data_IF_699659263833
#
_entry.id   IF_699659263833
#
_cell.length_a   1.000
_cell.length_b   1.000
_cell.length_c   1.000
_cell.angle_alpha   90.00
_cell.angle_beta   90.00
_cell.angle_gamma   90.00
#
_symmetry.space_group_name_H-M   'P 1'
#
loop_
_entity.id
_entity.type
_entity.pdbx_description
1 polymer ?
#
# COMPACT_ATOMS: atom_id res chain seq x y z
N UNK A 1 68.26 -44.39 -8.82
CA UNK A 1 66.65 -43.61 -9.22
C UNK A 1 65.75 -43.13 -8.29
N UNK A 2 65.91 -41.84 -8.43
CA UNK A 2 65.67 -40.68 -7.54
C UNK A 2 63.86 -40.62 -7.87
N UNK A 3 63.21 -40.86 -6.58
CA UNK A 3 61.74 -40.97 -6.79
C UNK A 3 61.36 -39.18 -6.27
N UNK A 4 61.04 -38.80 -7.35
CA UNK A 4 60.50 -37.13 -7.02
C UNK A 4 58.60 -37.48 -6.74
N UNK A 5 59.09 -37.31 -5.37
CA UNK A 5 57.65 -37.33 -4.47
C UNK A 5 57.21 -35.82 -4.69
N UNK A 6 55.82 -36.09 -5.11
CA UNK A 6 54.92 -34.98 -5.93
C UNK A 6 54.13 -34.42 -4.75
N UNK A 7 54.77 -33.18 -4.15
CA UNK A 7 54.10 -32.35 -3.27
C UNK A 7 52.56 -32.28 -3.59
N UNK A 8 51.38 -32.86 -2.83
CA UNK A 8 49.91 -33.24 -3.03
C UNK A 8 49.87 -31.75 -2.00
N UNK A 9 50.02 -30.68 -2.55
CA UNK A 9 49.11 -29.18 -1.70
C UNK A 9 47.47 -29.38 -1.42
N UNK A 10 47.44 -30.52 -0.10
CA UNK A 10 45.71 -30.61 0.46
C UNK A 10 45.72 -29.58 1.92
N UNK A 11 44.74 -29.54 1.52
CA UNK A 11 44.41 -27.77 2.70
C UNK A 11 44.53 -28.93 3.61
N UNK A 12 45.21 -27.80 4.80
CA UNK A 12 44.90 -27.60 6.38
C UNK A 12 43.60 -28.25 6.81
N UNK A 13 43.12 -28.86 7.88
CA UNK A 13 41.85 -28.29 9.11
C UNK A 13 41.55 -27.22 8.86
N UNK A 14 42.45 -26.76 9.67
CA UNK A 14 42.30 -25.26 9.99
C UNK A 14 41.80 -24.05 8.92
N UNK A 15 42.45 -24.46 7.61
CA UNK A 15 42.07 -23.56 6.53
C UNK A 15 40.80 -23.67 6.26
N UNK A 16 40.36 -25.16 6.18
CA UNK A 16 39.07 -25.05 5.96
C UNK A 16 38.13 -24.83 7.28
N UNK A 17 38.59 -24.72 8.20
CA UNK A 17 37.53 -24.19 9.37
C UNK A 17 37.48 -23.06 9.36
N UNK A 18 38.50 -21.96 8.87
CA UNK A 18 38.80 -20.51 8.84
C UNK A 18 37.88 -20.43 7.46
N UNK A 19 37.68 -21.18 6.40
CA UNK A 19 37.41 -20.54 5.41
C UNK A 19 35.74 -20.65 5.14
N UNK A 20 35.44 -21.63 6.23
CA UNK A 20 33.59 -22.30 6.40
C UNK A 20 33.25 -20.94 7.72
N UNK A 21 34.28 -20.70 8.39
CA UNK A 21 33.66 -19.72 9.61
C UNK A 21 33.33 -18.47 8.79
N UNK A 22 34.37 -17.99 7.90
CA UNK A 22 34.21 -16.96 7.40
C UNK A 22 32.78 -17.13 6.02
N UNK A 23 32.70 -17.93 5.52
CA UNK A 23 31.58 -18.09 4.61
C UNK A 23 30.33 -17.96 5.94
N UNK A 24 30.01 -18.65 7.08
CA UNK A 24 29.36 -18.62 7.63
C UNK A 24 28.68 -16.86 8.43
N UNK A 25 29.83 -16.81 8.44
CA UNK A 25 29.93 -15.45 9.29
C UNK A 25 29.20 -14.03 7.80
N UNK A 26 29.33 -14.22 6.61
CA UNK A 26 29.02 -13.66 5.44
C UNK A 26 27.48 -13.90 5.52
N UNK A 27 27.38 -15.33 5.03
CA UNK A 27 26.08 -15.97 5.02
C UNK A 27 24.92 -15.64 5.86
N UNK A 28 25.30 -15.48 6.87
CA UNK A 28 24.86 -14.51 8.30
C UNK A 28 24.41 -13.40 8.38
N UNK A 29 24.92 -12.51 7.89
CA UNK A 29 25.12 -11.40 7.27
C UNK A 29 23.88 -10.64 6.40
N UNK A 30 24.19 -11.37 4.92
CA UNK A 30 23.11 -11.56 4.21
C UNK A 30 22.20 -12.17 3.75
N UNK A 31 21.83 -13.44 4.19
CA UNK A 31 20.42 -13.92 4.09
C UNK A 31 19.44 -13.45 4.28
N UNK A 32 19.26 -12.48 5.72
CA UNK A 32 18.27 -11.59 5.91
C UNK A 32 17.62 -11.22 4.44
N UNK A 33 18.64 -9.69 4.46
CA UNK A 33 18.22 -9.31 3.88
C UNK A 33 18.05 -9.74 2.27
N UNK A 34 18.78 -10.41 1.53
CA UNK A 34 17.94 -11.14 0.49
C UNK A 34 16.71 -11.80 0.84
N UNK A 35 16.49 -12.86 1.65
CA UNK A 35 14.84 -13.15 2.17
C UNK A 35 14.04 -12.43 1.92
N UNK A 36 14.37 -11.10 2.44
CA UNK A 36 13.66 -9.61 2.55
C UNK A 36 13.02 -9.18 1.34
N UNK A 37 13.95 -8.93 0.32
CA UNK A 37 13.94 -8.70 -1.08
C UNK A 37 13.09 -9.38 -2.04
N UNK A 38 13.51 -11.32 -1.67
CA UNK A 38 13.07 -12.15 -2.64
C UNK A 38 11.50 -12.21 -1.93
N UNK A 39 11.52 -11.85 -0.76
CA UNK A 39 9.85 -11.68 -0.29
C UNK A 39 9.23 -11.10 -1.22
N UNK A 40 9.51 -9.87 -0.54
CA UNK A 40 9.18 -8.53 -1.42
C UNK A 40 8.06 -8.61 -3.36
N UNK A 41 9.29 -8.79 -3.76
CA UNK A 41 9.33 -9.63 -5.37
C UNK A 41 8.25 -10.65 -5.47
N UNK A 42 7.96 -11.85 -4.51
CA UNK A 42 6.94 -12.98 -4.80
C UNK A 42 5.64 -12.01 -4.13
N UNK A 43 5.59 -11.37 -3.02
CA UNK A 43 4.06 -11.14 -2.62
C UNK A 43 3.89 -9.65 -3.65
N UNK A 44 4.68 -9.04 -4.14
CA UNK A 44 3.93 -7.57 -5.13
C UNK A 44 3.67 -8.59 -6.74
N UNK A 45 4.27 -9.58 -6.97
CA UNK A 45 4.27 -10.53 -8.02
C UNK A 45 2.22 -11.29 -8.35
N UNK A 46 2.73 -11.49 -6.38
CA UNK A 46 1.14 -12.17 -6.12
C UNK A 46 0.01 -11.45 -6.45
N UNK A 47 -0.19 -10.43 -5.55
CA UNK A 47 -0.74 -8.93 -5.64
C UNK A 47 -1.25 -8.89 -6.74
N UNK A 48 -0.44 -8.27 -7.92
CA UNK A 48 -0.46 -8.23 -9.42
C UNK A 48 -1.38 -9.43 -10.15
N UNK A 49 -1.02 -10.46 -9.60
CA UNK A 49 -1.74 -11.84 -10.26
C UNK A 49 -3.15 -11.43 -10.13
N UNK A 50 -3.79 -11.75 -8.63
CA UNK A 50 -4.75 -12.05 -8.15
C UNK A 50 -5.93 -10.43 -8.33
N UNK A 51 -4.82 -9.32 -8.38
CA UNK A 51 -5.99 -8.21 -9.04
C UNK A 51 -6.01 -8.56 -10.60
N UNK A 52 -5.10 -8.96 -11.43
CA UNK A 52 -5.56 -9.28 -12.96
C UNK A 52 -6.68 -10.24 -12.99
N UNK A 53 -6.58 -11.35 -12.12
CA UNK A 53 -7.74 -12.26 -12.44
C UNK A 53 -8.79 -11.69 -12.13
N UNK A 54 -9.03 -10.54 -11.69
CA UNK A 54 -10.47 -10.11 -10.90
C UNK A 54 -10.34 -8.92 -12.15
N UNK A 55 -9.78 -8.17 -12.14
CA UNK A 55 -9.78 -7.31 -13.73
C UNK A 55 -10.33 -8.00 -14.80
N UNK A 56 -9.49 -9.11 -15.14
CA UNK A 56 -10.09 -10.05 -16.50
C UNK A 56 -11.49 -10.80 -15.98
N UNK A 57 -11.67 -10.88 -14.88
CA UNK A 57 -13.57 -10.70 -14.61
C UNK A 57 -14.12 -9.92 -15.00
N UNK A 58 -13.89 -8.88 -14.42
CA UNK A 58 -15.23 -7.50 -14.70
C UNK A 58 -14.99 -6.82 -16.14
N UNK A 59 -13.84 -6.89 -16.62
CA UNK A 59 -13.47 -6.95 -18.61
C UNK A 59 -14.42 -7.91 -19.01
N UNK A 60 -14.57 -9.11 -18.50
CA UNK A 60 -15.87 -9.96 -19.67
C UNK A 60 -16.86 -9.63 -19.37
N UNK A 61 -17.65 -9.40 -17.89
CA UNK A 61 -18.71 -8.42 -17.17
C UNK A 61 -19.11 -7.27 -18.04
N UNK A 62 -17.86 -6.48 -18.53
CA UNK A 62 -18.17 -5.62 -19.26
C UNK A 62 -18.63 -5.71 -21.01
N UNK A 63 -17.98 -7.01 -21.30
CA UNK A 63 -18.33 -7.42 -22.57
C UNK A 63 -19.75 -8.06 -22.75
N UNK A 64 -20.28 -8.26 -21.58
CA UNK A 64 -21.68 -8.84 -21.56
C UNK A 64 -22.79 -7.73 -21.28
N UNK A 65 -22.33 -6.28 -20.86
CA UNK A 65 -23.08 -5.34 -20.22
C UNK A 65 -23.55 -5.52 -19.19
N UNK A 66 -22.92 -6.36 -18.29
CA UNK A 66 -23.23 -6.90 -16.88
C UNK A 66 -22.83 -5.55 -15.74
N UNK A 67 -22.08 -4.97 -16.57
CA UNK A 67 -21.36 -3.60 -15.36
C UNK A 67 -22.19 -2.15 -15.69
N UNK A 68 -23.21 -2.47 -16.77
CA UNK A 68 -23.98 -1.04 -16.77
C UNK A 68 -25.35 -1.03 -16.02
N UNK A 69 -25.47 -2.17 -15.19
CA UNK A 69 -26.62 -2.31 -14.39
C UNK A 69 -26.26 -2.10 -12.91
N UNK A 70 -27.04 -1.25 -11.86
CA UNK A 70 -26.61 -1.40 -10.57
C UNK A 70 -26.98 -2.66 -9.99
N UNK A 71 -25.79 -2.79 -8.94
CA UNK A 71 -26.17 -3.86 -8.70
C UNK A 71 -26.37 -3.63 -7.35
N UNK A 72 -27.49 -4.19 -6.45
CA UNK A 72 -28.04 -3.47 -4.82
C UNK A 72 -27.01 -3.83 -3.99
N UNK A 73 -26.57 -5.16 -4.09
CA UNK A 73 -25.11 -5.50 -2.43
C UNK A 73 -24.18 -6.08 -3.40
N UNK A 74 -22.91 -6.29 -2.66
CA UNK A 74 -21.80 -6.42 -2.93
C UNK A 74 -22.14 -8.34 -3.54
N UNK A 75 -23.11 -8.89 -2.52
CA UNK A 75 -24.00 -10.64 -2.91
C UNK A 75 -23.90 -10.80 -3.93
N UNK A 76 -24.79 -9.72 -4.65
CA UNK A 76 -25.46 -9.55 -5.97
C UNK A 76 -24.25 -9.38 -7.26
N UNK A 77 -23.39 -8.69 -7.04
CA UNK A 77 -21.99 -8.53 -7.84
C UNK A 77 -21.03 -9.60 -7.53
N UNK A 78 -21.56 -10.45 -6.44
CA UNK A 78 -20.24 -11.17 -6.33
C UNK A 78 -21.14 -12.95 -7.00
N UNK A 79 -22.12 -12.72 -6.96
CA UNK A 79 -22.84 -13.72 -8.54
C UNK A 79 -22.76 -13.88 -9.49
N UNK A 80 -22.43 -12.95 -10.01
CA UNK A 80 -21.88 -12.21 -11.12
C UNK A 80 -20.77 -12.77 -11.36
N UNK A 81 -19.55 -12.03 -10.52
CA UNK A 81 -18.55 -12.28 -10.95
C UNK A 81 -17.61 -13.32 -10.79
N UNK A 82 -18.66 -14.43 -9.81
CA UNK A 82 -18.13 -16.19 -9.85
C UNK A 82 -18.21 -16.98 -11.25
N UNK A 83 -18.93 -16.33 -11.99
CA UNK A 83 -18.92 -16.90 -13.34
C UNK A 83 -17.76 -16.85 -13.98
N UNK A 84 -17.50 -15.69 -13.69
CA UNK A 84 -15.79 -15.44 -14.19
C UNK A 84 -14.56 -15.19 -14.04
N UNK A 85 -14.98 -15.56 -12.30
CA UNK A 85 -13.58 -16.29 -11.47
C UNK A 85 -13.70 -17.33 -10.73
N UNK A 86 -12.58 -18.07 -10.95
CA UNK A 86 -12.44 -19.02 -10.75
C UNK A 86 -12.45 -19.08 -8.76
N UNK A 87 -13.67 -19.37 -8.22
CA UNK A 87 -13.73 -19.23 -6.43
C UNK A 87 -13.98 -21.03 -6.12
N UNK A 88 -13.34 -21.16 -5.41
CA UNK A 88 -12.83 -22.14 -4.31
C UNK A 88 -14.38 -22.45 -3.24
N UNK A 89 -14.33 -20.70 -2.67
CA UNK A 89 -15.09 -20.90 -1.68
C UNK A 89 -15.42 -19.48 -1.15
N UNK A 90 -16.85 -19.15 -0.99
CA UNK A 90 -17.45 -18.12 -0.94
C UNK A 90 -17.82 -17.74 0.89
N UNK A 91 -17.70 -16.88 1.03
CA UNK A 91 -18.53 -16.36 2.53
C UNK A 91 -18.67 -15.53 2.71
N UNK A 92 -19.91 -15.45 3.24
CA UNK A 92 -21.06 -13.76 3.74
C UNK A 92 -20.26 -13.00 4.76
N UNK A 93 -20.68 -11.80 4.92
CA UNK A 93 -20.13 -11.07 6.34
C UNK A 93 -20.56 -11.93 7.43
N UNK A 94 -21.28 -12.64 7.73
CA UNK A 94 -21.66 -13.06 8.59
C UNK A 94 -20.14 -14.23 9.16
N UNK A 95 -19.76 -14.91 8.20
CA UNK A 95 -18.54 -15.79 8.51
C UNK A 95 -17.61 -15.54 7.63
N UNK A 96 -17.04 -14.67 7.48
CA UNK A 96 -16.09 -13.66 6.16
C UNK A 96 -14.83 -14.35 7.17
N UNK A 97 -14.47 -14.57 8.04
CA UNK A 97 -13.49 -15.29 8.80
C UNK A 97 -13.18 -16.49 7.98
N UNK A 98 -14.12 -17.10 7.67
CA UNK A 98 -13.95 -18.87 7.16
C UNK A 98 -13.21 -18.48 5.64
N UNK A 99 -13.19 -17.54 4.86
CA UNK A 99 -12.51 -17.89 3.52
C UNK A 99 -11.04 -16.68 4.06
N UNK A 100 -10.62 -16.42 5.19
CA UNK A 100 -9.43 -15.60 5.48
C UNK A 100 -8.42 -16.56 6.20
N UNK A 101 -7.22 -16.65 5.87
CA UNK A 101 -6.15 -17.75 6.26
C UNK A 101 -6.16 -17.19 8.33
N UNK A 102 -6.17 -16.13 8.06
CA UNK A 102 -5.57 -15.98 9.59
C UNK A 102 -7.11 -15.09 10.32
N UNK A 103 -7.45 -15.57 11.98
CA UNK A 103 -8.43 -14.95 12.63
C UNK A 103 -8.42 -13.41 12.59
N UNK A 104 -7.02 -13.00 13.07
CA UNK A 104 -6.34 -11.54 13.21
C UNK A 104 -5.06 -11.46 12.41
N UNK A 105 -5.93 -10.34 12.20
CA UNK A 105 -4.28 -9.13 11.29
C UNK A 105 -4.03 -8.03 11.99
N UNK A 106 -2.86 -7.72 11.72
CA UNK A 106 -2.50 -6.35 12.38
C UNK A 106 -2.84 -5.49 10.97
N UNK A 107 -3.29 -4.06 11.52
CA UNK A 107 -3.65 -3.44 10.63
C UNK A 107 -2.73 -2.34 10.22
N UNK A 108 -3.04 -1.06 9.26
CA UNK A 108 -1.51 -0.67 8.64
C UNK A 108 -1.24 0.22 10.62
N UNK A 109 -2.38 0.64 11.18
CA UNK A 109 -2.22 1.47 12.80
C UNK A 109 -1.55 0.31 13.42
N UNK A 110 -0.79 -0.67 13.45
CA UNK A 110 -0.22 -1.73 14.40
C UNK A 110 -1.34 -2.27 15.52
N UNK A 111 -2.52 -1.74 15.21
CA UNK A 111 -3.82 -2.36 15.79
C UNK A 111 -4.18 -3.92 15.39
N UNK A 112 -4.57 -4.97 16.62
CA UNK A 112 -5.10 -6.04 16.04
C UNK A 112 -6.46 -6.04 15.66
N UNK A 113 -6.46 -6.59 14.30
CA UNK A 113 -8.44 -6.79 14.09
C UNK A 113 -8.78 -8.22 13.76
N UNK A 114 -9.66 -7.94 14.44
CA UNK A 114 -10.20 -9.90 13.92
C UNK A 114 -11.36 -9.72 12.89
N UNK A 115 -10.50 -10.27 12.12
CA UNK A 115 -11.33 -10.56 10.53
C UNK A 115 -12.85 -10.85 10.29
N UNK A 116 -13.56 -11.57 11.42
CA UNK A 116 -14.68 -11.91 11.58
C UNK A 116 -15.97 -9.85 11.37
N UNK A 117 -14.92 -8.96 12.38
CA UNK A 117 -15.27 -8.01 12.17
C UNK A 117 -15.48 -7.29 11.18
N UNK A 118 -14.70 -7.48 9.80
CA UNK A 118 -15.23 -6.91 8.54
C UNK A 118 -15.92 -7.05 7.92
N UNK A 119 -17.47 -6.91 7.83
CA UNK A 119 -18.68 -7.03 7.41
C UNK A 119 -19.04 -6.12 6.78
N UNK A 120 -18.77 -5.16 6.78
CA UNK A 120 -19.21 -3.78 5.66
C UNK A 120 -18.13 -2.93 5.21
N UNK A 121 -18.58 -2.12 3.83
CA UNK A 121 -17.57 -1.73 3.46
C UNK A 121 -16.75 -0.71 4.37
N UNK A 122 -17.00 0.03 5.26
CA UNK A 122 -16.90 0.72 6.18
C UNK A 122 -15.83 0.21 7.29
N UNK A 123 -16.10 -1.38 7.51
CA UNK A 123 -14.82 -2.03 8.16
C UNK A 123 -13.22 -2.29 7.01
N UNK A 124 -13.75 -1.47 5.59
CA UNK A 124 -12.60 -1.58 4.58
C UNK A 124 -12.40 -0.31 4.21
N UNK A 125 -12.39 0.59 5.17
CA UNK A 125 -12.06 1.62 5.53
C UNK A 125 -12.62 2.81 3.83
N UNK A 126 -13.60 2.28 3.27
CA UNK A 126 -14.44 2.62 1.94
C UNK A 126 -15.49 3.55 2.54
N UNK A 127 -15.55 5.09 2.44
CA UNK A 127 -16.00 6.07 2.88
C UNK A 127 -17.42 6.16 2.58
N UNK A 128 -18.85 6.23 3.17
CA UNK A 128 -19.88 5.87 2.84
C UNK A 128 -20.86 4.56 2.80
N UNK A 129 -19.48 3.95 2.51
CA UNK A 129 -20.52 2.41 1.81
C UNK A 129 -20.63 1.59 3.21
N UNK A 130 -21.77 1.17 3.23
CA UNK A 130 -22.71 0.38 4.02
C UNK A 130 -22.58 -0.84 3.05
N UNK A 131 -22.45 -1.77 2.25
CA UNK A 131 -23.06 -2.70 1.73
C UNK A 131 -21.68 -3.50 2.40
N UNK A 132 -22.39 -5.12 2.68
CA UNK A 132 -21.82 -6.42 3.24
C UNK A 132 -20.85 -6.71 1.90
N UNK A 133 -19.37 -7.21 3.33
CA UNK A 133 -18.18 -7.92 2.72
C UNK A 133 -18.37 -8.82 2.53
N UNK A 134 -17.71 -8.94 1.15
CA UNK A 134 -18.17 -10.92 1.10
C UNK A 134 -16.49 -11.59 0.84
N UNK A 135 -16.05 -12.65 1.70
CA UNK A 135 -14.86 -13.44 1.39
C UNK A 135 -15.08 -14.38 0.35
N UNK A 136 -13.98 -14.41 -0.55
CA UNK A 136 -13.73 -15.26 -1.83
C UNK A 136 -12.00 -16.09 -1.37
N UNK A 137 -12.20 -17.18 -1.47
CA UNK A 137 -11.14 -18.31 -1.77
C UNK A 137 -11.06 -18.72 -3.39
N UNK A 138 -10.11 -17.97 -3.89
CA UNK A 138 -9.84 -18.41 -5.49
C UNK A 138 -9.62 -19.72 -5.62
N UNK A 139 -9.56 -20.36 -6.96
CA UNK A 139 -9.30 -21.72 -6.89
C UNK A 139 -7.61 -22.15 -6.51
N UNK A 140 -6.77 -20.62 -6.33
CA UNK A 140 -5.59 -21.18 -6.53
C UNK A 140 -4.74 -20.85 -4.82
N UNK A 141 -6.07 -20.53 -3.99
CA UNK A 141 -5.56 -20.13 -2.95
C UNK A 141 -5.44 -18.95 -2.60
N UNK A 142 -6.02 -17.98 -3.20
CA UNK A 142 -5.69 -16.67 -3.11
C UNK A 142 -7.04 -16.50 -2.03
N UNK A 143 -6.80 -15.72 -0.78
CA UNK A 143 -8.28 -14.76 -0.43
C UNK A 143 -8.38 -13.86 -0.72
N UNK A 144 -9.20 -13.13 -0.64
CA UNK A 144 -9.46 -11.91 -1.35
C UNK A 144 -11.13 -11.28 0.07
N UNK A 145 -10.86 -9.99 0.51
CA UNK A 145 -12.27 -9.62 1.21
C UNK A 145 -12.73 -8.64 0.09
N UNK A 146 -13.82 -8.47 -0.72
CA UNK A 146 -14.22 -7.74 -1.56
C UNK A 146 -15.49 -6.99 -0.97
N UNK A 147 -15.78 -5.69 -1.32
CA UNK A 147 -16.69 -4.57 -1.04
C UNK A 147 -17.35 -4.31 -2.90
N UNK A 148 -18.25 -3.93 -2.82
CA UNK A 148 -18.94 -3.57 -3.91
C UNK A 148 -19.38 -1.68 -3.66
N UNK A 149 -18.72 -0.85 -4.11
CA UNK A 149 -18.98 0.43 -4.08
C UNK A 149 -20.27 0.87 -4.80
N UNK A 150 -20.95 1.43 -3.76
CA UNK A 150 -23.08 1.39 -4.25
C UNK A 150 -22.33 2.90 -4.84
N UNK A 151 -21.48 3.77 -4.60
CA UNK A 151 -21.31 5.09 -5.43
C UNK A 151 -20.91 4.81 -6.44
N UNK A 152 -20.60 3.86 -7.46
CA UNK A 152 -20.62 3.51 -8.57
C UNK A 152 -21.48 2.84 -9.18
N UNK A 153 -22.63 2.96 -8.57
CA UNK A 153 -24.38 2.40 -9.47
C UNK A 153 -24.50 3.15 -10.52
N UNK A 154 -24.95 2.98 -11.70
CA UNK A 154 -25.16 3.62 -12.65
C UNK A 154 -23.72 4.63 -13.49
N UNK A 155 -22.48 4.47 -13.21
CA UNK A 155 -21.44 4.80 -14.09
C UNK A 155 -21.22 3.97 -15.21
N UNK A 156 -21.53 5.09 -16.03
CA UNK A 156 -21.07 4.21 -17.54
C UNK A 156 -19.18 4.11 -17.14
N UNK A 157 -19.18 2.86 -17.80
CA UNK A 157 -17.99 2.23 -17.59
C UNK A 157 -16.89 3.11 -19.27
N UNK A 158 -18.03 3.19 -19.88
CA UNK A 158 -17.56 3.71 -21.00
C UNK A 158 -17.10 2.55 -22.15
N UNK A 159 -17.08 2.69 -23.81
CA UNK A 159 -16.41 1.76 -24.38
C UNK A 159 -15.35 1.29 -24.28
N UNK A 160 -14.32 2.14 -24.29
CA UNK A 160 -12.69 1.91 -24.03
C UNK A 160 -12.58 1.66 -23.13
N UNK A 161 -11.61 0.38 -22.68
CA UNK A 161 -11.36 -0.24 -21.60
C UNK A 161 -9.73 0.79 -20.91
N UNK A 162 -9.89 1.07 -20.05
CA UNK A 162 -8.36 2.12 -19.65
C UNK A 162 -7.90 1.77 -18.22
N UNK A 163 -6.66 1.38 -18.56
CA UNK A 163 -5.73 0.69 -17.31
C UNK A 163 -5.05 1.87 -16.71
N UNK A 164 -5.46 1.84 -15.62
CA UNK A 164 -4.56 2.62 -14.71
C UNK A 164 -3.36 1.29 -13.98
N UNK A 165 -1.78 1.90 -14.68
CA UNK A 165 -0.80 1.08 -13.81
C UNK A 165 -0.30 1.90 -12.12
N UNK A 166 -0.08 0.62 -11.81
CA UNK A 166 0.48 1.14 -10.34
C UNK A 166 1.74 0.41 -10.35
N UNK A 167 2.78 0.84 -9.47
CA UNK A 167 4.32 1.06 -9.68
C UNK A 167 4.35 -0.33 -8.40
N UNK A 168 5.33 -1.14 -8.29
CA UNK A 168 4.86 -2.20 -7.00
C UNK A 168 6.62 -2.12 -6.94
N UNK A 169 7.02 -2.41 -5.80
CA UNK A 169 8.50 -2.86 -5.63
C UNK A 169 8.80 -4.30 -5.89
N UNK A 170 9.82 -4.45 -6.39
CA UNK A 170 10.58 -5.90 -6.47
C UNK A 170 11.79 -6.84 -5.74
N UNK A 171 11.98 -5.60 -4.47
CA UNK A 171 13.08 -6.11 -4.12
C UNK A 171 14.13 -5.24 -4.46
N UNK A 172 15.43 -5.04 -3.76
CA UNK A 172 16.76 -4.42 -4.15
C UNK A 172 16.67 -3.11 -4.89
N UNK A 173 15.65 -2.57 -4.37
CA UNK A 173 15.51 -1.03 -4.75
C UNK A 173 14.85 -0.93 -5.98
N UNK A 174 14.24 -2.02 -6.99
CA UNK A 174 13.72 -2.33 -8.13
C UNK A 174 12.10 -1.83 -7.86
N UNK A 175 11.44 -1.67 -8.90
CA UNK A 175 10.22 -1.54 -9.34
C UNK A 175 9.86 -1.73 -10.53
N UNK A 176 8.32 -1.91 -10.88
CA UNK A 176 7.50 -2.60 -11.60
C UNK A 176 6.43 -1.92 -12.09
N UNK A 177 6.08 -1.46 -13.07
CA UNK A 177 4.57 -1.77 -13.32
C UNK A 177 3.93 -1.66 -13.79
N UNK A 178 2.63 -2.40 -13.13
CA UNK A 178 1.63 -2.91 -13.26
C UNK A 178 0.51 -2.41 -13.30
N UNK A 179 -0.35 -2.97 -14.72
CA UNK A 179 -1.47 -2.74 -14.99
C UNK A 179 -2.48 -3.24 -14.63
N UNK A 180 -3.17 -3.29 -13.28
CA UNK A 180 -4.00 -4.29 -12.89
C UNK A 180 -5.40 -3.15 -12.27
N UNK A 181 -5.16 -2.04 -12.73
CA UNK A 181 -6.95 -1.20 -12.46
C UNK A 181 -6.82 -0.90 -13.86
N UNK A 182 -8.46 -0.84 -13.57
CA UNK A 182 -9.88 -0.45 -14.75
C UNK A 182 -10.51 0.33 -14.73
N UNK A 183 -11.51 1.03 -15.40
CA UNK A 183 -12.76 1.71 -15.48
C UNK A 183 -13.34 0.26 -15.14
N UNK A 184 -13.60 -0.64 -15.53
CA UNK A 184 -14.43 -1.89 -15.13
C UNK A 184 -14.21 -2.18 -13.53
N UNK A 185 -12.57 -1.99 -13.04
CA UNK A 185 -13.18 -2.47 -11.75
C UNK A 185 -13.44 -0.87 -10.49
N UNK A 186 -13.72 -0.08 -11.35
CA UNK A 186 -14.24 1.24 -10.63
C UNK A 186 -15.03 0.60 -9.19
N UNK A 187 -16.02 0.09 -9.64
CA UNK A 187 -17.03 -0.41 -8.69
C UNK A 187 -16.69 -1.23 -7.91
N UNK A 188 -15.64 -1.52 -7.50
CA UNK A 188 -14.87 -2.53 -6.31
C UNK A 188 -13.67 -2.40 -5.90
N UNK A 189 -13.71 -2.68 -4.44
CA UNK A 189 -12.51 -1.91 -3.66
C UNK A 189 -12.17 -3.79 -3.09
N UNK A 190 -10.93 -4.20 -2.46
CA UNK A 190 -10.83 -5.26 -1.71
C UNK A 190 -9.42 -5.47 -1.23
N UNK A 191 -9.09 -6.11 -0.08
CA UNK A 191 -7.97 -6.83 0.32
C UNK A 191 -7.82 -8.02 0.31
N UNK A 192 -6.24 -8.22 -0.30
CA UNK A 192 -6.07 -9.71 -0.05
C UNK A 192 -4.61 -10.03 0.28
N UNK A 193 -5.06 -11.52 0.65
CA UNK A 193 -3.73 -12.25 1.40
C UNK A 193 -2.74 -12.09 0.17
N UNK A 194 -1.46 -12.13 0.10
CA UNK A 194 -0.11 -12.16 -0.20
C UNK A 194 0.47 -13.50 -0.08
N UNK A 195 0.70 -13.76 1.65
CA UNK A 195 1.65 -14.06 2.21
C UNK A 195 1.19 -15.73 2.15
N UNK A 196 0.09 -16.07 1.84
CA UNK A 196 -0.16 -17.47 2.00
C UNK A 196 -0.69 -18.35 3.33
N UNK A 197 -1.12 -17.44 4.03
CA UNK A 197 -1.74 -18.35 5.26
C UNK A 197 -0.23 -17.93 6.36
N UNK A 198 1.01 -17.42 5.97
CA UNK A 198 1.76 -17.84 7.27
C UNK A 198 1.46 -16.47 8.48
N UNK A 199 1.17 -16.73 9.48
CA UNK A 199 1.10 -15.93 10.53
C UNK A 199 2.51 -15.03 11.22
N UNK A 200 2.09 -13.56 11.49
CA UNK A 200 0.89 -12.81 11.65
C UNK A 200 1.04 -12.36 10.30
N UNK A 201 -0.45 -12.50 10.28
CA UNK A 201 -0.50 -11.32 8.43
C UNK A 201 -0.99 -10.44 8.91
N UNK A 202 -0.51 -9.31 8.18
CA UNK A 202 -0.39 -7.97 8.71
C UNK A 202 -0.21 -7.03 7.45
N UNK A 203 -1.11 -5.85 7.46
CA UNK A 203 -0.90 -4.85 6.49
C UNK A 203 0.57 -4.19 6.24
N UNK A 204 0.86 -4.02 8.05
CA UNK A 204 2.13 -3.55 8.30
C UNK A 204 3.22 -3.67 9.03
N UNK A 205 4.85 -4.05 9.04
CA UNK A 205 5.17 -4.42 9.87
C UNK A 205 6.31 -3.36 9.64
N UNK A 206 6.85 -2.51 10.33
CA UNK A 206 8.17 -1.50 9.73
C UNK A 206 7.83 -0.84 9.32
N UNK A 207 6.38 -0.13 9.13
CA UNK A 207 6.27 1.04 7.76
C UNK A 207 6.15 -0.12 6.60
N UNK A 208 6.42 -1.37 6.21
CA UNK A 208 6.83 -1.78 4.98
C UNK A 208 5.12 -2.85 5.12
N UNK A 209 4.62 -2.43 3.95
CA UNK A 209 3.64 -3.40 3.49
C UNK A 209 4.01 -4.73 3.29
N UNK A 210 3.72 -5.92 3.91
CA UNK A 210 4.60 -7.21 3.93
C UNK A 210 3.62 -8.42 3.30
N UNK A 211 1.94 -8.69 4.42
CA UNK A 211 1.05 -9.43 3.87
C UNK A 211 0.01 -9.78 3.18
N UNK A 212 -1.12 -8.63 3.63
CA UNK A 212 -1.68 -7.75 3.42
C UNK A 212 -1.56 -6.72 2.37
N UNK A 213 -2.32 -7.13 1.29
CA UNK A 213 -2.38 -5.78 0.14
C UNK A 213 -3.80 -5.55 0.13
N UNK A 214 -3.85 -3.99 -0.33
CA UNK A 214 -5.05 -3.45 -0.77
C UNK A 214 -4.65 -3.52 -2.18
N UNK A 215 -6.50 -3.37 -2.63
CA UNK A 215 -6.76 -2.95 -3.97
C UNK A 215 -7.89 -1.37 -4.21
N UNK A 216 -7.01 -0.42 -4.46
CA UNK A 216 -7.68 0.38 -4.54
C UNK A 216 -7.00 1.03 -3.25
N UNK A 217 -8.48 2.07 -2.43
CA UNK A 217 -8.57 2.19 -1.11
C UNK A 217 -9.09 1.23 0.41
N UNK A 218 -9.44 0.03 0.09
CA UNK A 218 -9.62 -1.08 0.62
C UNK A 218 -8.27 -1.15 2.07
N UNK A 219 -8.87 -0.76 3.10
CA UNK A 219 -7.91 -1.11 4.30
C UNK A 219 -8.71 -1.87 5.85
N UNK A 220 -8.25 -2.71 5.85
CA UNK A 220 -9.09 -3.60 7.52
C UNK A 220 -8.63 -1.80 8.25
N UNK A 221 -10.39 -2.02 8.57
CA UNK A 221 -10.04 -0.61 9.56
C UNK A 221 -11.36 -0.98 10.69
N UNK A 222 -11.56 -0.58 11.57
CA UNK A 222 -12.26 -0.04 12.69
C UNK A 222 -13.61 1.04 12.25
N UNK A 223 -13.33 1.75 11.23
CA UNK A 223 -14.11 2.80 10.80
C UNK A 223 -12.84 4.05 10.22
N UNK A 224 -11.98 4.09 11.16
CA UNK A 224 -10.85 4.77 10.74
C UNK A 224 -9.99 4.39 10.25
N UNK A 225 -9.55 4.83 8.99
CA UNK A 225 -8.26 4.45 8.18
C UNK A 225 -6.77 4.30 8.85
N UNK A 226 -6.71 5.13 10.12
CA UNK A 226 -5.44 5.10 10.81
C UNK A 226 -6.15 4.90 12.44
N UNK A 227 -5.33 6.10 12.95
CA UNK A 227 -5.75 6.14 14.54
C UNK A 227 -7.07 7.43 15.00
N UNK A 228 -8.39 6.60 15.31
CA UNK A 228 -9.31 7.21 15.74
C UNK A 228 -8.62 8.03 17.26
N UNK A 229 -8.27 9.19 17.33
CA UNK A 229 -8.43 10.93 18.57
C UNK A 229 -10.30 11.04 18.56
N UNK A 230 -10.63 10.60 20.20
CA UNK A 230 -11.73 11.21 20.45
C UNK A 230 -11.79 12.85 20.18
N UNK A 231 -12.87 13.25 19.63
CA UNK A 231 -13.30 14.50 19.08
C UNK A 231 -12.56 15.42 18.76
N UNK A 232 -11.35 14.77 17.54
CA UNK A 232 -10.52 15.53 17.04
C UNK A 232 -10.92 14.64 15.24
N UNK A 233 -10.52 13.02 15.21
CA UNK A 233 -10.92 12.87 14.03
C UNK A 233 -10.06 12.01 13.48
N UNK A 234 -10.40 10.88 12.56
CA UNK A 234 -9.53 9.89 12.37
C UNK A 234 -7.88 10.31 11.50
N UNK A 235 -6.73 9.87 11.86
CA UNK A 235 -5.34 10.24 11.01
C UNK A 235 -4.49 9.52 10.51
N UNK A 236 -4.21 9.23 9.80
CA UNK A 236 -2.54 8.62 9.50
C UNK A 236 -1.19 9.26 9.38
N UNK A 237 -0.53 8.86 10.40
CA UNK A 237 0.76 9.80 10.22
C UNK A 237 1.77 9.01 9.64
N UNK A 238 1.97 9.63 7.99
CA UNK A 238 2.59 9.10 6.76
C UNK A 238 4.11 9.74 7.24
N UNK A 239 4.05 10.81 8.00
CA UNK A 239 5.49 11.44 8.24
C UNK A 239 6.22 11.57 7.34
N UNK A 240 7.30 11.60 7.14
CA UNK A 240 7.75 11.45 5.67
C UNK A 240 8.24 10.69 4.60
N UNK A 241 7.33 10.01 4.90
CA UNK A 241 7.25 8.00 4.23
C UNK A 241 6.01 8.78 2.65
N UNK A 242 6.48 9.68 1.94
CA UNK A 242 6.15 9.98 0.62
C UNK A 242 6.89 10.59 -0.28
N UNK A 243 6.69 10.35 -1.40
CA UNK A 243 7.46 10.70 -2.90
C UNK A 243 7.60 12.06 -3.04
N UNK A 244 8.26 12.77 -3.24
CA UNK A 244 8.31 14.49 -3.73
C UNK A 244 8.03 14.38 -4.87
N UNK A 245 7.24 15.35 -6.01
CA UNK A 245 6.80 15.26 -7.19
C UNK A 245 8.08 15.91 -7.53
N UNK A 246 8.51 15.54 -8.93
CA UNK A 246 9.78 16.37 -9.13
C UNK A 246 9.37 16.78 -10.81
N UNK A 247 9.39 18.18 -10.79
CA UNK A 247 8.87 18.69 -12.27
C UNK A 247 10.45 19.40 -12.63
N UNK A 248 10.83 18.83 -13.61
CA UNK A 248 12.00 18.82 -14.55
C UNK A 248 11.54 20.33 -15.64
N UNK A 249 12.40 21.20 -15.60
CA UNK A 249 12.18 22.02 -16.79
C UNK A 249 13.41 21.41 -18.11
N UNK A 250 12.56 21.74 -19.34
CA UNK A 250 13.90 21.62 -20.41
C UNK A 250 14.86 22.37 -20.08
N UNK A 251 16.12 21.61 -20.71
CA UNK A 251 17.92 21.54 -20.44
C UNK A 251 18.23 23.32 -20.37
N UNK A 252 19.21 23.71 -19.86
CA UNK A 252 19.65 24.87 -20.66
C UNK A 252 21.28 23.94 -20.62
N UNK A 253 21.94 24.72 -22.04
CA UNK A 253 23.49 23.99 -22.62
C UNK A 253 24.46 24.84 -21.90
N UNK A 254 25.23 24.40 -21.32
CA UNK A 254 26.32 25.37 -20.81
C UNK A 254 27.25 25.37 -21.86
N UNK A 255 28.59 26.50 -21.59
CA UNK A 255 28.94 26.57 -23.09
C UNK A 255 30.34 25.34 -22.99
N UNK A 256 30.39 23.90 -22.54
CA UNK A 256 30.84 23.06 -22.71
C UNK A 256 30.06 21.83 -23.48
N UNK A 257 28.76 22.24 -23.43
CA UNK A 257 28.13 21.02 -24.19
C UNK A 257 27.54 20.11 -23.45
N UNK A 258 27.41 20.31 -22.25
CA UNK A 258 26.83 19.29 -21.53
C UNK A 258 24.99 19.98 -21.27
N UNK A 259 23.97 18.69 -20.78
CA UNK A 259 22.40 18.91 -20.81
C UNK A 259 22.38 19.15 -19.11
N UNK A 260 22.11 20.53 -18.49
CA UNK A 260 22.04 20.35 -17.01
C UNK A 260 20.25 20.80 -17.32
N UNK A 261 19.96 19.37 -16.63
CA UNK A 261 18.12 19.02 -16.44
C UNK A 261 18.01 20.11 -15.10
N UNK A 262 17.49 20.89 -14.95
CA UNK A 262 16.40 21.84 -13.71
C UNK A 262 15.60 21.36 -13.03
N UNK A 263 15.63 20.07 -11.97
CA UNK A 263 14.55 19.43 -11.82
C UNK A 263 14.10 20.44 -9.93
N UNK A 264 13.09 20.82 -9.83
CA UNK A 264 12.16 21.53 -8.76
C UNK A 264 11.32 19.99 -7.93
N UNK A 265 12.13 19.65 -6.92
CA UNK A 265 11.33 18.57 -5.99
C UNK A 265 10.27 19.38 -5.41
N UNK A 266 9.04 19.13 -5.13
CA UNK A 266 7.68 19.57 -4.92
C UNK A 266 6.91 18.51 -3.83
N UNK A 267 7.54 18.41 -2.23
CA UNK A 267 7.51 17.34 -1.83
C UNK A 267 5.97 17.82 -0.66
N UNK A 268 5.62 19.06 -0.73
CA UNK A 268 4.31 19.47 -0.40
C UNK A 268 3.34 18.97 -1.10
N UNK A 269 3.34 19.10 -2.63
CA UNK A 269 2.01 18.11 -3.36
C UNK A 269 2.45 16.83 -3.20
N UNK A 270 3.58 16.44 -3.07
CA UNK A 270 3.57 14.63 -2.92
C UNK A 270 3.31 14.25 -1.54
N UNK A 271 3.10 14.92 -0.27
CA UNK A 271 2.49 14.66 0.48
C UNK A 271 0.62 14.87 0.33
N UNK A 272 0.39 15.93 -0.45
CA UNK A 272 -1.00 16.18 -0.82
C UNK A 272 -1.27 15.19 -1.79
N UNK A 273 -0.20 14.33 -2.50
CA UNK A 273 -0.52 13.29 -3.40
C UNK A 273 -0.93 11.97 -2.26
N UNK A 274 0.13 11.57 -1.53
CA UNK A 274 -0.02 10.54 -0.63
C UNK A 274 -1.22 10.49 -0.07
N UNK A 275 -1.87 11.30 0.64
CA UNK A 275 -2.57 11.36 1.27
C UNK A 275 -3.95 11.00 0.55
N UNK A 276 -3.91 11.32 -0.91
CA UNK A 276 -5.24 11.21 -1.53
C UNK A 276 -5.15 9.74 -1.96
N UNK A 277 -3.71 9.25 -2.16
CA UNK A 277 -4.02 7.62 -2.52
C UNK A 277 -4.10 7.18 -2.08
N UNK A 278 -4.26 7.22 -0.53
CA UNK A 278 -4.81 6.67 0.80
C UNK A 278 -5.97 7.05 0.86
N UNK A 279 -7.18 7.44 0.15
CA UNK A 279 -8.17 8.16 0.39
C UNK A 279 -8.60 9.33 1.30
N UNK A 280 -7.37 9.66 1.99
CA UNK A 280 -7.67 11.05 3.06
C UNK A 280 -7.59 12.02 2.44
N UNK A 281 -7.25 13.17 2.74
CA UNK A 281 -7.05 14.77 2.67
C UNK A 281 -5.83 14.79 3.59
N UNK A 282 -5.28 15.88 3.41
CA UNK A 282 -4.19 16.70 3.79
C UNK A 282 -4.57 17.55 4.65
N UNK A 283 -4.54 17.86 6.12
CA UNK A 283 -5.26 18.64 7.23
C UNK A 283 -5.69 19.93 7.30
N UNK A 284 -6.32 20.42 7.25
CA UNK A 284 -6.86 21.96 7.65
C UNK A 284 -5.99 22.63 8.76
N UNK A 285 -5.58 24.28 8.86
CA UNK A 285 -4.84 24.23 9.95
C UNK A 285 -5.87 24.34 10.98
N UNK A 286 -6.61 24.24 11.38
CA UNK A 286 -7.23 23.99 12.54
C UNK A 286 -7.51 22.50 12.55
N UNK A 287 -7.78 21.78 11.66
CA UNK A 287 -7.60 20.36 11.95
C UNK A 287 -6.09 20.02 12.56
N UNK A 288 -5.02 20.40 12.07
CA UNK A 288 -3.42 20.05 12.56
C UNK A 288 -3.10 20.93 14.12
N UNK A 289 -4.08 21.90 14.10
CA UNK A 289 -3.52 22.17 15.64
C UNK A 289 -4.68 21.69 16.60
N UNK A 290 -5.53 20.80 16.22
CA UNK A 290 -6.64 20.26 17.04
C UNK A 290 -5.58 19.17 17.51
N UNK A 291 -4.78 18.45 16.72
CA UNK A 291 -4.04 17.08 16.73
C UNK A 291 -2.60 17.51 17.71
N UNK A 292 -1.98 18.71 17.50
CA UNK A 292 -0.57 19.45 17.61
C UNK A 292 -1.39 19.66 19.43
N UNK A 293 -2.51 20.07 19.74
CA UNK A 293 -2.97 20.42 20.87
C UNK A 293 -3.69 18.94 22.10
N UNK A 294 -3.72 18.02 20.99
CA UNK A 294 -4.21 17.08 22.31
C UNK A 294 -2.86 16.04 22.77
N UNK A 295 -3.05 16.17 23.79
CA UNK A 295 -1.99 15.07 24.77
C UNK A 295 -1.67 13.33 24.50
N UNK A 296 -2.01 13.06 23.13
CA UNK A 296 -2.18 11.45 22.64
C UNK A 296 -1.35 10.96 22.65
N UNK A 297 -0.68 10.12 22.92
CA UNK A 297 0.65 9.31 22.63
C UNK A 297 0.73 8.86 21.28
N UNK A 298 -0.24 8.82 20.29
CA UNK A 298 -0.76 8.43 18.79
C UNK A 298 0.22 9.77 18.03
N UNK A 299 -0.02 10.62 18.70
CA UNK A 299 0.25 12.01 17.77
C UNK A 299 1.42 12.47 17.84
N UNK A 300 2.23 12.82 16.99
CA UNK A 300 3.71 13.26 16.68
C UNK A 300 3.83 13.98 18.03
N UNK A 301 5.21 14.39 18.48
CA UNK A 301 5.28 15.61 19.69
C UNK A 301 6.41 15.85 19.60
N UNK A 302 6.68 15.84 18.45
CA UNK A 302 8.13 16.42 17.25
C UNK A 302 8.12 16.46 15.67
N UNK A 303 8.86 17.61 14.80
CA UNK A 303 9.16 17.33 13.64
C UNK A 303 8.10 18.26 13.21
N UNK A 304 8.52 18.90 12.00
CA UNK A 304 7.50 19.83 10.77
C UNK A 304 6.40 19.05 10.43
N UNK A 305 5.63 19.46 10.73
CA UNK A 305 4.16 18.85 9.69
C UNK A 305 3.13 19.82 8.48
N UNK A 306 2.92 19.60 7.33
CA UNK A 306 2.44 20.11 6.36
C UNK A 306 1.16 20.16 6.54
N UNK A 307 0.32 21.67 6.46
CA UNK A 307 -1.16 21.43 5.79
C UNK A 307 -1.48 22.10 4.95
N UNK A 308 -2.67 21.91 4.50
CA UNK A 308 -3.49 22.06 3.15
C UNK A 308 -3.06 23.38 2.65
N UNK A 309 -2.80 24.12 3.12
CA UNK A 309 -2.74 25.73 2.56
C UNK A 309 -1.19 26.28 2.06
N UNK A 310 -1.47 26.93 0.73
CA UNK A 310 -0.16 27.24 0.39
C UNK A 310 0.30 28.65 0.33
N UNK A 311 0.88 29.29 0.70
CA UNK A 311 1.36 31.04 0.99
C UNK A 311 1.44 32.06 -0.22
N UNK A 312 2.44 30.98 -1.17
CA UNK A 312 2.74 31.49 -2.30
C UNK A 312 3.47 30.54 -3.42
N UNK A 313 3.29 30.55 -4.91
CA UNK A 313 3.68 29.44 -6.02
C UNK A 313 4.62 28.80 -4.85
N UNK A 314 6.02 29.10 -4.25
CA UNK A 314 6.63 28.02 -3.89
C UNK A 314 7.08 27.76 -2.43
N UNK A 315 6.28 28.52 -1.45
CA UNK A 315 6.28 28.32 -0.50
C UNK A 315 4.53 27.67 0.17
N UNK A 316 4.64 26.53 1.15
CA UNK A 316 3.60 26.13 1.78
C UNK A 316 3.87 25.89 3.14
N UNK A 317 2.62 25.88 4.27
CA UNK A 317 2.85 26.34 5.21
C UNK A 317 3.00 24.43 6.39
N UNK A 318 3.86 25.02 7.35
CA UNK A 318 3.68 23.99 8.36
C UNK A 318 4.10 24.20 9.52
N UNK A 319 3.64 23.33 10.76
CA UNK A 319 3.31 23.12 11.88
C UNK A 319 4.60 22.34 12.89
N UNK A 320 5.51 22.63 13.69
CA UNK A 320 6.05 22.07 14.42
C UNK A 320 5.62 22.02 15.45
N UNK A 321 5.60 20.38 15.60
CA UNK A 321 5.15 19.79 16.72
C UNK A 321 5.76 19.81 18.34
N UNK A 322 7.20 20.03 18.26
CA UNK A 322 8.10 20.48 19.21
C UNK A 322 7.98 21.69 19.82
N UNK A 323 7.43 22.39 19.38
CA UNK A 323 7.27 23.73 19.91
C UNK A 323 6.06 24.54 19.00
N UNK A 324 5.33 24.46 18.78
CA UNK A 324 3.91 24.62 18.69
C UNK A 324 4.43 26.22 17.07
N UNK A 325 5.45 26.68 16.72
CA UNK A 325 5.61 27.34 15.55
C UNK A 325 5.18 27.42 14.41
N UNK A 326 4.81 27.97 13.81
CA UNK A 326 3.71 28.11 12.11
C UNK A 326 5.11 28.93 11.55
N UNK A 327 5.13 27.72 10.31
CA UNK A 327 6.46 28.54 9.80
C UNK A 327 6.03 28.63 7.47
N UNK A 328 6.38 29.60 6.73
CA UNK A 328 5.80 28.84 5.40
C UNK A 328 7.62 28.48 4.67
N UNK A 329 7.22 27.38 4.69
CA UNK A 329 8.41 26.30 4.28
C UNK A 329 8.61 26.42 2.44
N UNK A 330 9.50 26.45 1.95
CA UNK A 330 9.74 25.93 0.49
C UNK A 330 9.32 24.33 0.71
N UNK A 331 8.37 24.69 -0.64
CA UNK A 331 7.52 23.28 -1.09
C UNK A 331 8.59 21.90 -1.32
N UNK A 332 10.01 22.26 -1.24
CA UNK A 332 10.76 21.71 -1.90
C UNK A 332 11.46 20.66 -0.39
N UNK A 333 11.17 21.40 0.45
CA UNK A 333 11.49 20.69 2.10
C UNK A 333 10.90 19.40 2.34
N UNK A 334 11.51 18.39 3.08
CA UNK A 334 10.72 17.24 3.55
C UNK A 334 10.23 17.27 4.98
N UNK A 335 9.01 18.11 4.80
CA UNK A 335 8.33 17.68 6.03
C UNK A 335 7.44 16.48 6.04
N UNK A 336 6.99 16.51 7.36
CA UNK A 336 5.94 15.20 7.51
C UNK A 336 4.48 15.68 6.84
N UNK A 337 3.24 14.67 7.32
CA UNK A 337 2.19 14.57 7.02
C UNK A 337 0.97 13.96 7.64
N UNK A 338 0.05 14.36 8.30
CA UNK A 338 -1.25 13.62 9.30
C UNK A 338 -2.34 14.00 7.56
N UNK A 339 -2.50 12.30 7.19
CA UNK A 339 -3.46 12.57 6.57
C UNK A 339 -4.51 12.53 7.40
N UNK A 340 -6.18 12.77 7.08
CA UNK A 340 -7.51 13.21 7.94
C UNK A 340 -8.49 12.53 7.09
N UNK A 341 -9.35 11.80 8.07
CA UNK A 341 -10.40 11.36 7.50
C UNK A 341 -11.39 11.61 8.43
N UNK A 342 -12.62 11.45 7.72
CA UNK A 342 -14.05 11.67 8.89
C UNK A 342 -13.93 10.12 9.10
#
# INVERSE_FOLDING_TARGET
>A
MSKKIKQSNAFTLAEVLITLGVLGLVAAMTMPAIMENVTERVNSNRQANIAYKVTQATDKMKALGLLNGSYASTDAFVDELQKHLKVAKRCSANNIADCWPTQKVITSDGEEFEVSKAKTGKNLNIKGNTSNNVGLVLADGASIILTYNQDSQGMDVGDVITAAPKTLPLGFGRSKDFAYTTNTTAAIDFVMDVNGGKGPNSETIDNKMKDIRSFKAARFSTGCAGVMIPNIGCFVNLGTSYECIDTCSDTTWDNHGSQNQHCSSNCWAGAKKACNDIGMRMPSKNTLSSFYNSNYPEVPQSGWFWYSSEYVSDLAWSLNFGGGSWFADQKRVRNGVLCVGE
#
